data_IF_243498811986
#
_entry.id   IF_243498811986
#
_cell.length_a   1.000
_cell.length_b   1.000
_cell.length_c   1.000
_cell.angle_alpha   90.00
_cell.angle_beta   90.00
_cell.angle_gamma   90.00
#
_symmetry.space_group_name_H-M   'P 1'
#
loop_
_entity.id
_entity.type
_entity.pdbx_description
1 polymer ?
#
# COMPACT_ATOMS: atom_id res chain seq x y z
N UNK A 1 38.18 10.42 28.57
CA UNK A 1 38.11 9.45 27.04
C UNK A 1 36.23 9.16 27.18
N UNK A 2 35.20 9.83 27.14
CA UNK A 2 34.24 9.82 26.86
C UNK A 2 33.45 10.37 25.65
N UNK A 3 33.64 9.06 24.87
CA UNK A 3 32.46 9.42 23.92
C UNK A 3 32.18 8.13 23.19
N UNK A 4 31.19 7.53 23.47
CA UNK A 4 30.61 5.96 22.51
C UNK A 4 29.32 5.69 22.70
N UNK A 5 28.59 6.44 23.69
CA UNK A 5 26.93 5.92 24.29
C UNK A 5 25.97 6.47 23.46
N UNK A 6 26.22 7.53 22.72
CA UNK A 6 25.08 8.19 21.96
C UNK A 6 24.42 7.94 20.86
N UNK A 7 24.94 7.21 20.14
CA UNK A 7 25.24 6.91 18.66
C UNK A 7 23.77 6.08 18.53
N UNK A 8 23.74 4.81 19.72
CA UNK A 8 23.13 3.70 19.45
C UNK A 8 21.65 3.90 19.43
N UNK A 9 20.94 4.93 20.02
CA UNK A 9 19.23 4.68 20.18
C UNK A 9 18.61 5.54 19.60
N UNK A 10 19.41 6.32 18.24
CA UNK A 10 18.76 7.29 17.10
C UNK A 10 18.25 6.33 15.82
N UNK A 11 19.63 5.16 15.97
CA UNK A 11 19.72 4.07 14.57
C UNK A 11 18.02 3.29 14.88
N UNK A 12 17.78 2.74 16.28
CA UNK A 12 16.92 2.02 16.53
C UNK A 12 14.93 2.61 16.48
N UNK A 13 15.61 3.99 16.88
CA UNK A 13 14.37 5.10 16.51
C UNK A 13 13.58 5.29 15.24
N UNK A 14 15.34 5.60 14.04
CA UNK A 14 14.54 5.46 12.76
C UNK A 14 14.39 4.51 12.13
N UNK A 15 14.96 3.16 12.73
CA UNK A 15 14.27 1.64 12.53
C UNK A 15 12.98 1.61 12.29
N UNK A 16 12.52 2.20 13.58
CA UNK A 16 11.26 1.27 14.37
C UNK A 16 10.09 3.01 13.60
N UNK A 17 10.26 3.74 13.40
CA UNK A 17 9.32 4.74 12.32
C UNK A 17 9.09 4.08 10.76
N UNK A 18 10.47 3.51 10.87
CA UNK A 18 10.42 3.38 8.95
C UNK A 18 9.43 1.77 8.65
N UNK A 19 9.64 1.00 10.12
CA UNK A 19 8.84 -0.13 10.43
C UNK A 19 7.19 -0.17 10.27
N UNK A 20 7.02 1.10 11.04
CA UNK A 20 5.51 1.27 11.64
C UNK A 20 4.64 2.00 9.83
N UNK A 21 5.86 2.34 9.26
CA UNK A 21 5.15 2.76 8.16
C UNK A 21 4.71 1.60 6.51
N UNK A 22 5.82 0.66 6.92
CA UNK A 22 5.94 -0.48 5.78
C UNK A 22 4.55 -1.83 6.26
N UNK A 23 4.39 -1.49 7.49
CA UNK A 23 3.36 -2.21 7.55
C UNK A 23 1.78 -2.00 7.64
N UNK A 24 1.87 -0.58 7.69
CA UNK A 24 0.23 0.02 7.32
C UNK A 24 0.17 -0.06 5.48
N UNK A 25 1.27 -0.53 5.15
CA UNK A 25 1.12 -0.76 3.59
C UNK A 25 1.02 -1.91 3.09
N UNK A 26 2.18 -2.78 3.48
CA UNK A 26 1.86 -4.45 3.64
C UNK A 26 0.69 -4.59 3.92
N UNK A 27 -0.39 -4.40 4.75
CA UNK A 27 -1.75 -4.71 5.04
C UNK A 27 -3.02 -4.40 4.08
N UNK A 28 -3.00 -3.72 3.41
CA UNK A 28 -4.07 -3.51 2.58
C UNK A 28 -3.51 -4.01 1.09
N UNK A 29 -2.45 -4.88 0.89
CA UNK A 29 -2.26 -5.56 -0.03
C UNK A 29 -2.04 -6.67 -0.01
N UNK A 30 -2.13 -7.48 1.30
CA UNK A 30 -2.22 -8.85 2.07
C UNK A 30 -3.79 -9.39 1.91
N UNK A 31 -4.44 -8.90 1.43
CA UNK A 31 -5.97 -9.44 1.44
C UNK A 31 -6.38 -9.71 0.34
N UNK A 32 -5.81 -9.73 -0.70
CA UNK A 32 -6.00 -9.86 -1.74
C UNK A 32 -5.62 -11.26 -2.73
N UNK A 33 -4.30 -11.86 -1.72
CA UNK A 33 -3.45 -13.07 -2.66
C UNK A 33 -3.72 -14.45 -2.01
N UNK A 34 -4.30 -14.15 -0.56
CA UNK A 34 -4.63 -15.33 -0.01
C UNK A 34 -6.21 -15.96 -0.20
N UNK A 35 -7.18 -15.13 -1.63
CA UNK A 35 -8.23 -15.76 -1.61
C UNK A 35 -7.94 -16.38 -2.93
N UNK A 36 -6.76 -16.47 -3.47
CA UNK A 36 -6.91 -17.07 -4.69
C UNK A 36 -6.06 -18.41 -4.83
N UNK A 37 -5.28 -18.73 -3.80
CA UNK A 37 -4.69 -19.78 -3.45
C UNK A 37 -5.39 -20.60 -2.61
N UNK A 38 -6.84 -20.66 -1.99
CA UNK A 38 -7.65 -21.53 -1.53
C UNK A 38 -8.54 -22.16 -2.66
N UNK A 39 -8.92 -21.56 -3.58
CA UNK A 39 -9.50 -21.92 -4.80
C UNK A 39 -8.58 -22.93 -5.74
N UNK A 40 -7.15 -22.71 -5.66
CA UNK A 40 -6.92 -23.70 -6.47
C UNK A 40 -6.42 -25.28 -5.67
N UNK A 41 -6.75 -25.21 -4.47
CA UNK A 41 -6.63 -26.51 -3.42
C UNK A 41 -7.71 -27.63 -3.51
N UNK A 42 -8.41 -26.85 -3.77
CA UNK A 42 -10.06 -27.73 -4.05
C UNK A 42 -10.13 -28.56 -5.46
N UNK A 43 -9.47 -28.48 -6.20
CA UNK A 43 -9.50 -29.24 -7.77
C UNK A 43 -8.75 -29.95 -7.96
N UNK A 44 -7.59 -30.52 -6.80
CA UNK A 44 -6.52 -31.63 -7.32
C UNK A 44 -6.47 -32.60 -6.13
N UNK A 45 -7.26 -33.54 -5.70
CA UNK A 45 -6.82 -34.89 -5.47
C UNK A 45 -7.76 -36.07 -5.65
N UNK A 46 -6.82 -36.80 -6.79
CA UNK A 46 -6.96 -38.12 -7.32
C UNK A 46 -7.03 -39.12 -6.22
N UNK A 47 -7.77 -40.68 -6.84
CA UNK A 47 -7.56 -41.47 -6.72
C UNK A 47 -7.57 -42.00 -5.37
N UNK A 48 -9.03 -42.56 -4.68
CA UNK A 48 -8.71 -43.76 -3.74
C UNK A 48 -8.95 -45.29 -4.72
N UNK A 49 -7.11 -45.73 -4.21
CA UNK A 49 -7.15 -47.44 -4.81
C UNK A 49 -6.29 -47.62 -4.05
N UNK A 50 -5.99 -48.99 -3.73
CA UNK A 50 -5.26 -49.82 -2.71
C UNK A 50 -5.66 -49.88 -0.98
N UNK A 51 -5.68 -50.89 -0.48
CA UNK A 51 -5.37 -52.09 -0.25
C UNK A 51 -5.93 -53.03 0.37
N UNK A 52 -6.27 -53.90 0.51
CA UNK A 52 -5.89 -55.27 1.31
C UNK A 52 -6.52 -55.58 2.77
N UNK A 53 -6.90 -55.37 3.57
CA UNK A 53 -6.91 -56.41 4.64
C UNK A 53 -7.78 -57.54 5.18
N UNK A 54 -7.31 -58.76 4.71
CA UNK A 54 -7.94 -60.11 5.11
C UNK A 54 -8.14 -60.34 6.48
N UNK A 55 -9.52 -60.76 6.98
CA UNK A 55 -9.22 -61.89 7.70
C UNK A 55 -10.67 -62.41 7.99
N UNK A 56 -10.73 -63.72 7.84
CA UNK A 56 -11.56 -64.40 8.07
C UNK A 56 -11.57 -64.47 9.79
N UNK A 57 -12.90 -65.11 10.48
CA UNK A 57 -12.93 -66.82 10.79
C UNK A 57 -14.54 -67.49 10.64
N UNK A 58 -14.06 -68.62 10.02
CA UNK A 58 -14.61 -70.18 10.16
C UNK A 58 -16.38 -70.01 10.51
N UNK A 59 -16.71 -70.92 9.58
CA UNK A 59 -17.87 -71.83 10.17
C UNK A 59 -17.96 -73.12 8.99
N UNK A 60 -17.94 -74.16 9.27
CA UNK A 60 -17.65 -75.62 8.48
C UNK A 60 -18.99 -75.96 8.48
N UNK A 61 -18.85 -76.84 7.64
CA UNK A 61 -19.64 -78.19 6.85
C UNK A 61 -21.42 -78.48 7.23
N UNK A 62 -22.21 -78.79 6.02
CA UNK A 62 -22.36 -80.01 5.74
C UNK A 62 -22.29 -79.91 3.81
N UNK A 63 -22.26 -81.07 3.26
CA UNK A 63 -22.58 -81.46 2.01
C UNK A 63 -23.85 -82.07 1.97
N UNK A 64 -24.33 -82.18 0.44
CA UNK A 64 -25.31 -82.87 0.25
C UNK A 64 -25.55 -82.67 -1.27
N UNK A 65 -25.50 -83.74 -2.04
CA UNK A 65 -25.19 -83.90 -3.29
C UNK A 65 -26.42 -83.71 -4.44
N UNK A 66 -26.28 -83.07 -5.40
CA UNK A 66 -27.03 -83.08 -6.88
C UNK A 66 -27.60 -84.73 -7.29
N UNK A 67 -28.17 -84.61 -8.14
CA UNK A 67 -28.57 -83.68 -9.42
C UNK A 67 -30.52 -83.96 -10.48
N UNK A 68 -29.99 -83.09 -11.27
CA UNK A 68 -31.19 -82.57 -12.56
C UNK A 68 -32.16 -81.68 -12.81
N UNK A 69 -32.25 -80.98 -13.68
CA UNK A 69 -32.64 -81.55 -14.92
C UNK A 69 -32.10 -80.36 -16.07
N UNK A 70 -31.95 -81.28 -17.40
CA UNK A 70 -31.37 -80.62 -18.77
C UNK A 70 -32.44 -79.96 -19.64
N UNK A 71 -32.15 -78.74 -20.45
CA UNK A 71 -32.77 -78.22 -21.37
C UNK A 71 -31.51 -77.51 -22.55
N UNK A 72 -31.17 -78.20 -23.24
CA UNK A 72 -31.31 -78.34 -24.88
C UNK A 72 -30.61 -77.24 -25.88
N UNK A 73 -29.75 -77.16 -26.14
CA UNK A 73 -29.10 -76.79 -27.35
C UNK A 73 -29.26 -75.53 -28.24
N UNK A 74 -28.54 -75.22 -28.36
CA UNK A 74 -27.54 -74.21 -29.68
C UNK A 74 -28.01 -73.81 -31.01
N UNK A 75 -27.75 -72.32 -30.70
CA UNK A 75 -26.99 -72.22 -32.70
C UNK A 75 -26.61 -70.81 -32.23
N UNK A 76 -24.93 -70.69 -33.19
CA UNK A 76 -23.91 -69.59 -33.47
C UNK A 76 -24.93 -68.84 -34.47
N UNK A 77 -25.40 -67.37 -33.72
CA UNK A 77 -24.58 -66.51 -34.42
C UNK A 77 -24.16 -65.72 -33.97
N UNK A 78 -22.86 -65.32 -33.74
CA UNK A 78 -21.32 -64.52 -33.92
C UNK A 78 -20.98 -64.22 -35.24
N UNK A 79 -21.12 -63.43 -35.49
CA UNK A 79 -20.13 -62.96 -37.02
C UNK A 79 -21.53 -62.11 -37.90
N UNK A 80 -22.53 -61.25 -38.14
CA UNK A 80 -22.64 -60.34 -38.72
C UNK A 80 -21.67 -59.35 -38.08
N UNK A 81 -20.40 -58.95 -37.95
CA UNK A 81 -19.73 -58.02 -38.73
C UNK A 81 -20.10 -56.70 -38.45
N UNK A 82 -19.63 -56.04 -37.66
CA UNK A 82 -18.54 -54.87 -38.00
C UNK A 82 -19.61 -53.50 -39.03
N UNK A 83 -20.14 -52.17 -37.63
CA UNK A 83 -20.10 -51.03 -38.42
C UNK A 83 -19.98 -50.30 -37.14
N UNK A 84 -19.81 -48.99 -37.00
CA UNK A 84 -18.56 -48.48 -36.47
C UNK A 84 -18.98 -48.24 -34.80
N UNK A 85 -18.27 -48.56 -33.66
CA UNK A 85 -18.13 -48.36 -32.65
C UNK A 85 -17.74 -46.56 -32.06
N UNK A 86 -18.78 -45.86 -32.79
CA UNK A 86 -18.39 -44.52 -32.69
C UNK A 86 -19.70 -43.61 -32.12
N UNK A 87 -20.23 -43.58 -30.82
CA UNK A 87 -21.64 -42.69 -30.55
C UNK A 87 -21.25 -42.94 -28.88
N UNK A 88 -20.47 -42.43 -28.61
CA UNK A 88 -20.28 -41.75 -27.20
C UNK A 88 -19.09 -40.99 -27.01
N UNK A 89 -18.57 -40.49 -28.06
CA UNK A 89 -17.33 -39.67 -28.07
C UNK A 89 -17.64 -37.94 -28.26
N UNK A 90 -18.68 -37.67 -28.62
CA UNK A 90 -19.73 -36.44 -29.26
C UNK A 90 -20.42 -36.36 -27.94
N UNK A 91 -20.62 -36.35 -26.84
CA UNK A 91 -21.20 -35.97 -25.83
C UNK A 91 -20.23 -35.50 -24.69
N UNK A 92 -19.17 -36.58 -24.96
CA UNK A 92 -18.14 -36.19 -23.79
C UNK A 92 -17.07 -34.95 -24.58
N UNK A 93 -17.17 -34.76 -25.78
CA UNK A 93 -16.58 -33.67 -26.56
C UNK A 93 -16.78 -32.13 -26.02
N UNK A 94 -18.58 -32.44 -26.36
CA UNK A 94 -19.66 -31.14 -25.69
C UNK A 94 -19.24 -30.76 -24.21
N UNK A 95 -18.84 -31.45 -23.41
CA UNK A 95 -18.62 -31.23 -21.84
C UNK A 95 -17.16 -30.82 -21.83
N UNK A 96 -16.22 -30.94 -22.50
CA UNK A 96 -14.92 -30.65 -22.37
C UNK A 96 -14.78 -29.43 -22.91
N UNK A 97 -15.63 -28.85 -23.75
CA UNK A 97 -15.98 -27.48 -24.79
C UNK A 97 -15.99 -26.47 -23.43
N UNK A 98 -17.27 -26.79 -23.20
CA UNK A 98 -18.17 -25.92 -21.97
C UNK A 98 -16.89 -25.46 -20.81
N UNK A 99 -16.40 -26.44 -20.41
CA UNK A 99 -15.40 -26.53 -19.24
C UNK A 99 -14.17 -25.55 -19.80
N UNK A 100 -13.57 -25.81 -20.94
CA UNK A 100 -12.37 -24.76 -21.64
C UNK A 100 -13.26 -23.48 -21.71
N UNK A 101 -14.70 -23.23 -22.04
CA UNK A 101 -15.04 -21.71 -22.10
C UNK A 101 -15.57 -21.00 -21.19
N UNK A 102 -15.46 -22.49 -19.92
CA UNK A 102 -15.90 -21.40 -18.75
C UNK A 102 -14.60 -21.05 -17.91
N UNK A 103 -14.09 -21.81 -18.27
CA UNK A 103 -12.47 -21.50 -17.52
C UNK A 103 -12.16 -20.14 -17.88
N UNK A 104 -11.61 -19.78 -19.30
CA UNK A 104 -11.49 -18.81 -20.19
C UNK A 104 -12.31 -18.09 -20.13
N UNK A 105 -13.55 -18.13 -19.91
CA UNK A 105 -14.59 -16.69 -19.52
C UNK A 105 -14.20 -16.23 -18.07
N UNK A 106 -14.04 -16.86 -16.90
CA UNK A 106 -13.92 -16.41 -15.61
C UNK A 106 -12.50 -15.92 -15.49
N UNK A 107 -11.19 -16.39 -16.53
CA UNK A 107 -10.03 -15.86 -16.47
C UNK A 107 -10.25 -14.35 -16.95
N UNK A 108 -10.95 -14.24 -18.01
CA UNK A 108 -10.27 -12.99 -18.96
C UNK A 108 -11.47 -12.18 -17.64
N UNK A 109 -12.85 -12.75 -17.67
CA UNK A 109 -13.75 -11.77 -16.49
C UNK A 109 -12.69 -11.33 -14.94
N UNK A 110 -11.94 -11.60 -14.21
CA UNK A 110 -11.25 -11.76 -13.07
C UNK A 110 -10.13 -10.91 -13.50
N UNK A 111 -9.21 -11.10 -14.78
CA UNK A 111 -8.22 -10.30 -15.63
C UNK A 111 -9.06 -8.69 -15.68
N UNK A 112 -9.80 -9.02 -16.23
CA UNK A 112 -10.54 -7.29 -16.48
C UNK A 112 -11.34 -6.87 -15.19
N UNK A 113 -11.49 -8.04 -14.24
CA UNK A 113 -11.61 -6.78 -12.83
C UNK A 113 -10.74 -6.65 -12.54
N UNK A 114 -9.79 -7.04 -12.44
CA UNK A 114 -8.26 -6.62 -11.73
C UNK A 114 -7.62 -5.63 -12.99
N UNK A 115 -7.09 -5.42 -13.97
CA UNK A 115 -6.80 -4.35 -14.83
C UNK A 115 -7.80 -2.78 -14.58
N UNK A 116 -9.48 -2.94 -14.31
CA UNK A 116 -10.17 -1.69 -14.21
C UNK A 116 -10.13 -1.25 -12.90
N UNK A 117 -9.06 -2.02 -11.98
CA UNK A 117 -9.24 -1.99 -10.30
C UNK A 117 -7.88 -0.73 -10.15
N UNK A 118 -6.86 -1.36 -11.26
CA UNK A 118 -5.61 -0.46 -11.20
C UNK A 118 -5.82 0.85 -11.87
N UNK A 119 -6.43 1.20 -12.68
CA UNK A 119 -6.70 2.04 -14.06
C UNK A 119 -7.40 3.22 -12.91
N UNK A 120 -8.33 2.40 -12.18
CA UNK A 120 -9.34 3.70 -11.03
C UNK A 120 -8.34 3.98 -9.70
N UNK A 121 -7.22 3.18 -8.99
CA UNK A 121 -6.72 4.05 -8.22
C UNK A 121 -5.59 4.59 -8.82
N UNK A 122 -4.88 4.67 -9.67
CA UNK A 122 -4.38 5.42 -10.95
C UNK A 122 -5.12 6.70 -10.96
N UNK A 123 -6.38 7.32 -10.82
CA UNK A 123 -6.87 8.21 -11.44
C UNK A 123 -7.30 8.96 -10.15
N UNK A 124 -7.66 8.16 -9.07
CA UNK A 124 -8.09 8.76 -7.65
C UNK A 124 -6.53 9.24 -6.90
N UNK A 125 -5.30 8.97 -7.13
CA UNK A 125 -4.22 8.99 -7.00
C UNK A 125 -3.66 10.76 -7.35
N UNK A 126 -4.01 10.56 -8.82
CA UNK A 126 -4.16 11.69 -9.70
C UNK A 126 -4.49 13.15 -8.86
N UNK A 127 -5.79 12.75 -8.99
CA UNK A 127 -6.85 13.27 -7.92
C UNK A 127 -6.23 14.10 -7.17
N UNK A 128 -6.52 13.06 -6.11
CA UNK A 128 -5.90 13.54 -4.57
C UNK A 128 -4.29 13.88 -4.67
N UNK A 129 -3.51 13.97 -5.66
CA UNK A 129 -2.16 14.73 -6.11
C UNK A 129 -2.45 15.90 -6.14
N UNK A 130 -3.38 15.72 -7.09
CA UNK A 130 -3.72 17.18 -7.79
C UNK A 130 -4.58 18.44 -6.87
N UNK A 131 -5.03 17.88 -6.04
CA UNK A 131 -5.95 18.71 -4.76
C UNK A 131 -5.73 18.50 -3.32
N UNK A 132 -4.04 17.76 -3.42
CA UNK A 132 -3.15 18.41 -2.77
C UNK A 132 -1.89 19.74 -2.97
N UNK A 133 -2.26 19.42 -3.87
CA UNK A 133 -1.38 20.57 -4.61
C UNK A 133 -2.24 21.96 -5.06
N UNK A 134 -3.23 21.57 -5.18
CA UNK A 134 -4.25 23.02 -5.24
C UNK A 134 -4.38 23.43 -3.94
N UNK A 135 -4.74 22.66 -2.50
CA UNK A 135 -4.60 22.64 -1.39
C UNK A 135 -3.79 23.49 -0.85
N UNK A 136 -2.80 22.93 -0.87
CA UNK A 136 -1.58 23.64 -0.34
C UNK A 136 -1.27 24.99 -1.24
N UNK A 137 -1.18 25.27 -2.36
CA UNK A 137 -1.53 26.35 -3.19
C UNK A 137 -1.98 27.72 -1.99
N UNK A 138 -3.77 27.00 -2.32
CA UNK A 138 -4.64 27.95 -1.74
C UNK A 138 -3.93 28.35 -0.13
N UNK A 139 -3.69 27.28 0.70
CA UNK A 139 -3.44 27.62 1.80
C UNK A 139 -2.32 28.70 1.66
N UNK A 140 -1.13 28.45 1.62
CA UNK A 140 -0.09 29.02 1.32
C UNK A 140 -0.04 30.74 0.83
N UNK A 141 -1.20 30.94 0.07
CA UNK A 141 -1.79 32.53 -0.09
C UNK A 141 -2.19 33.13 0.42
N UNK A 142 -3.16 32.07 1.43
CA UNK A 142 -4.10 32.76 2.70
C UNK A 142 -3.13 32.85 3.81
N UNK A 143 -2.14 32.34 4.10
CA UNK A 143 -0.68 32.23 5.01
C UNK A 143 -0.06 33.87 5.03
N UNK A 144 0.13 33.77 3.32
CA UNK A 144 0.72 35.39 3.29
C UNK A 144 -0.16 36.45 3.18
N UNK A 145 -1.34 36.27 3.05
CA UNK A 145 -2.08 37.27 3.12
C UNK A 145 -2.19 38.00 4.58
N UNK A 146 -2.58 36.84 5.54
CA UNK A 146 -2.69 36.70 6.92
C UNK A 146 -1.25 37.65 7.34
N UNK A 147 -0.21 37.38 6.64
CA UNK A 147 1.28 37.73 7.12
C UNK A 147 1.30 39.52 6.67
N UNK A 148 0.90 39.80 5.43
CA UNK A 148 0.72 41.31 4.79
C UNK A 148 0.05 41.60 5.83
N UNK A 149 -1.16 41.24 6.64
CA UNK A 149 -2.33 41.90 7.41
C UNK A 149 -1.75 42.14 9.01
N UNK A 150 -0.27 41.35 9.56
CA UNK A 150 -0.03 41.28 10.63
C UNK A 150 -1.25 40.80 11.38
N UNK A 151 -1.63 40.06 11.00
CA UNK A 151 -2.61 39.01 12.21
C UNK A 151 -2.06 38.00 12.81
N UNK A 152 -2.56 38.04 14.13
CA UNK A 152 -2.09 36.98 15.38
C UNK A 152 -1.97 35.30 14.53
N UNK A 153 -3.46 35.46 13.69
CA UNK A 153 -3.73 33.94 13.25
C UNK A 153 -2.61 33.23 12.54
N UNK A 154 -1.87 34.23 11.82
CA UNK A 154 -0.60 34.05 10.60
C UNK A 154 0.32 32.95 11.19
N UNK A 155 0.83 33.19 12.65
CA UNK A 155 2.03 31.99 13.05
C UNK A 155 0.99 30.53 13.31
N UNK A 156 -0.47 30.34 13.79
CA UNK A 156 -0.65 29.30 13.81
C UNK A 156 -1.05 28.29 12.09
N UNK A 157 -1.45 29.19 11.35
CA UNK A 157 -1.86 28.97 10.13
C UNK A 157 -0.28 28.13 9.20
N UNK A 158 0.35 29.56 9.40
CA UNK A 158 1.75 29.29 9.11
C UNK A 158 2.22 27.72 9.72
N UNK A 159 2.34 27.31 11.06
CA UNK A 159 2.73 26.29 12.01
C UNK A 159 2.01 24.94 11.02
N UNK A 160 0.88 25.47 10.64
CA UNK A 160 -0.04 23.99 10.29
C UNK A 160 0.77 23.70 8.43
N UNK A 161 1.25 24.59 8.12
CA UNK A 161 1.61 24.69 6.71
C UNK A 161 3.33 24.12 6.65
N UNK A 162 3.87 24.17 7.53
CA UNK A 162 5.15 24.28 8.07
C UNK A 162 5.21 23.60 9.35
N UNK A 163 4.80 22.30 9.85
CA UNK A 163 5.20 21.88 10.96
C UNK A 163 6.44 21.56 11.70
N UNK A 164 7.59 21.25 10.58
CA UNK A 164 8.74 21.05 11.02
C UNK A 164 9.66 21.82 11.73
N UNK A 165 9.50 23.33 10.65
CA UNK A 165 10.17 24.46 10.92
C UNK A 165 10.07 24.66 12.41
N UNK A 166 8.97 25.24 13.00
CA UNK A 166 9.57 25.47 14.49
C UNK A 166 10.22 24.53 15.44
N UNK A 167 10.12 22.99 15.36
CA UNK A 167 10.87 22.12 16.23
C UNK A 167 12.15 22.23 15.49
N UNK A 168 12.71 22.18 14.40
CA UNK A 168 13.78 22.61 13.87
C UNK A 168 14.39 23.69 14.34
N UNK A 169 13.88 25.10 14.49
CA UNK A 169 14.61 26.16 14.65
C UNK A 169 14.89 26.05 16.39
N UNK A 170 14.12 25.55 17.35
CA UNK A 170 14.18 24.91 18.68
C UNK A 170 15.57 23.76 19.04
N UNK A 171 15.50 23.10 18.04
CA UNK A 171 16.40 21.87 18.43
C UNK A 171 17.91 23.00 18.05
N UNK A 172 18.18 24.08 17.55
CA UNK A 172 19.21 25.13 17.19
C UNK A 172 19.25 25.91 18.33
N UNK A 173 18.68 26.55 18.81
CA UNK A 173 18.64 27.84 19.77
C UNK A 173 17.15 27.44 20.71
N UNK A 174 17.18 26.54 21.59
CA UNK A 174 15.68 26.58 22.36
C UNK A 174 15.17 28.13 23.41
N UNK A 175 15.79 28.58 23.22
CA UNK A 175 15.60 30.11 23.98
C UNK A 175 15.08 31.09 22.96
N UNK A 176 14.62 30.44 21.73
CA UNK A 176 14.14 31.20 20.76
C UNK A 176 12.30 32.02 21.64
N UNK A 177 12.46 33.48 21.51
CA UNK A 177 11.16 33.64 21.75
C UNK A 177 9.66 33.70 20.74
N UNK A 178 8.31 33.47 20.91
CA UNK A 178 7.58 33.55 20.59
C UNK A 178 7.85 34.57 18.89
N UNK A 179 8.02 35.62 19.69
CA UNK A 179 8.31 36.89 18.34
C UNK A 179 9.45 36.93 17.54
N UNK A 180 10.52 35.72 17.52
CA UNK A 180 11.32 35.52 16.99
C UNK A 180 11.30 34.27 15.86
N UNK A 181 10.43 33.67 16.77
CA UNK A 181 10.05 32.39 15.42
C UNK A 181 8.55 33.37 14.93
N UNK A 182 8.26 34.04 15.15
CA UNK A 182 7.37 34.75 14.01
C UNK A 182 7.76 35.15 12.87
N UNK A 183 8.92 36.37 13.55
CA UNK A 183 9.86 36.90 12.38
C UNK A 183 10.37 35.62 11.46
N UNK A 184 10.73 34.53 11.85
CA UNK A 184 11.70 33.75 10.70
C UNK A 184 10.49 32.83 10.22
N UNK A 185 9.22 33.13 10.78
CA UNK A 185 8.28 32.75 9.80
C UNK A 185 7.87 33.65 8.30
N UNK A 186 8.26 34.77 8.75
CA UNK A 186 8.07 36.09 7.73
C UNK A 186 9.37 35.69 6.87
N UNK A 187 10.60 35.18 7.46
CA UNK A 187 12.09 34.95 6.37
C UNK A 187 11.61 33.94 5.44
N UNK A 188 11.22 32.84 6.00
CA UNK A 188 10.49 31.52 5.35
C UNK A 188 9.76 32.10 4.60
N UNK A 189 8.86 32.43 4.75
CA UNK A 189 7.63 33.08 3.23
C UNK A 189 8.62 34.05 2.50
N UNK A 190 10.16 34.15 2.31
CA UNK A 190 10.89 35.13 1.19
C UNK A 190 10.35 36.47 1.48
N UNK A 191 9.61 37.31 2.51
CA UNK A 191 9.45 38.49 2.82
C UNK A 191 11.21 39.11 2.59
N UNK A 192 10.81 40.21 2.22
CA UNK A 192 12.52 41.41 2.22
C UNK A 192 12.05 42.46 3.47
N UNK A 193 13.10 42.77 3.67
CA UNK A 193 13.35 43.34 5.14
C UNK A 193 12.77 44.63 4.91
N UNK A 194 12.20 45.06 3.43
CA UNK A 194 11.34 45.89 3.30
C UNK A 194 10.12 45.99 3.45
N UNK A 195 9.51 44.84 3.01
CA UNK A 195 8.22 44.44 3.11
C UNK A 195 7.70 43.78 5.14
N UNK A 196 9.00 43.73 5.20
CA UNK A 196 8.23 42.97 6.88
C UNK A 196 8.39 44.53 7.40
N UNK A 197 9.16 45.48 7.32
CA UNK A 197 9.07 46.78 7.83
C UNK A 197 7.60 47.67 7.69
N UNK A 198 7.35 47.72 6.23
CA UNK A 198 6.08 48.29 5.55
C UNK A 198 4.82 47.15 6.66
N UNK A 199 4.79 45.89 6.58
CA UNK A 199 4.24 45.41 7.85
C UNK A 199 3.89 45.12 9.30
N UNK A 200 5.61 45.28 9.51
CA UNK A 200 5.27 45.99 11.11
C UNK A 200 5.11 47.47 11.60
N UNK A 201 4.94 48.34 10.69
CA UNK A 201 5.03 49.21 10.98
C UNK A 201 6.55 49.62 11.27
N UNK A 202 7.54 49.22 11.58
CA UNK A 202 8.72 49.61 11.62
C UNK A 202 10.34 49.93 10.88
N UNK A 203 10.78 50.73 11.11
CA UNK A 203 12.38 51.28 10.48
C UNK A 203 12.74 50.34 9.75
N UNK A 204 13.00 49.98 8.50
CA UNK A 204 14.11 49.24 7.25
C UNK A 204 15.06 49.18 8.56
N UNK A 205 15.92 49.70 8.78
CA UNK A 205 17.05 49.72 9.75
C UNK A 205 16.80 48.87 10.82
N UNK A 206 15.75 49.13 11.54
CA UNK A 206 15.51 47.57 12.48
C UNK A 206 15.26 46.81 12.18
N UNK A 207 14.82 46.39 11.41
CA UNK A 207 14.58 45.00 10.51
C UNK A 207 15.34 44.43 10.30
N UNK A 208 16.00 45.23 9.75
CA UNK A 208 17.87 44.58 9.08
C UNK A 208 19.07 44.31 10.58
N UNK A 209 18.81 44.92 11.40
CA UNK A 209 19.37 44.70 13.58
C UNK A 209 18.84 43.44 13.44
N UNK A 210 17.63 43.51 13.64
CA UNK A 210 16.49 42.46 14.04
C UNK A 210 17.39 40.74 13.26
N UNK A 211 17.66 40.98 11.91
CA UNK A 211 17.49 39.99 10.97
C UNK A 211 19.38 39.30 11.58
N UNK A 212 20.40 40.67 11.70
CA UNK A 212 21.49 40.05 12.12
C UNK A 212 21.60 39.77 13.07
N UNK A 213 20.70 39.76 14.44
CA UNK A 213 20.57 39.65 15.65
C UNK A 213 20.08 37.91 15.54
N UNK A 214 19.04 37.66 14.94
CA UNK A 214 18.70 36.19 14.41
C UNK A 214 19.82 35.62 13.71
N UNK A 215 20.47 35.64 12.65
CA UNK A 215 21.84 34.99 12.21
C UNK A 215 23.11 34.36 13.57
N UNK A 216 23.11 35.43 14.19
CA UNK A 216 24.05 35.53 15.22
C UNK A 216 23.48 34.09 16.48
N UNK A 217 21.95 34.22 16.82
CA UNK A 217 21.61 33.22 17.81
C UNK A 217 21.08 32.03 17.09
N UNK A 218 20.80 32.32 15.51
CA UNK A 218 20.93 30.23 14.67
C UNK A 218 22.20 29.85 14.13
N UNK A 219 23.25 30.80 14.88
CA UNK A 219 25.12 30.05 14.54
C UNK A 219 25.43 30.51 12.79
N UNK A 220 24.40 30.89 12.40
CA UNK A 220 24.28 30.79 10.66
C UNK A 220 26.04 31.31 10.45
N UNK A 221 27.05 31.48 9.42
CA UNK A 221 28.16 31.97 9.07
C UNK A 221 28.19 32.90 8.05
N UNK A 222 28.65 34.06 8.34
CA UNK A 222 28.30 35.77 7.55
C UNK A 222 27.97 34.86 5.97
N UNK A 223 28.99 33.79 5.39
CA UNK A 223 29.14 33.61 4.23
C UNK A 223 27.78 33.10 3.46
N UNK A 224 26.72 32.06 4.52
CA UNK A 224 25.65 31.47 4.04
C UNK A 224 24.58 32.61 3.98
N UNK A 225 23.55 32.09 2.60
CA UNK A 225 22.67 33.16 2.24
C UNK A 225 21.53 32.37 3.82
N UNK A 226 20.68 33.73 4.26
CA UNK A 226 19.80 33.47 5.21
C UNK A 226 18.74 32.61 4.62
N UNK A 227 18.15 33.15 3.82
CA UNK A 227 17.05 32.82 3.01
C UNK A 227 17.53 31.17 2.47
N UNK A 228 18.09 30.95 1.90
CA UNK A 228 18.54 29.60 1.63
C UNK A 228 18.41 28.99 3.15
N UNK A 229 18.92 29.44 4.01
CA UNK A 229 19.11 28.25 5.46
C UNK A 229 17.08 28.22 5.71
N UNK A 230 16.72 28.84 5.68
CA UNK A 230 15.04 28.88 6.39
C UNK A 230 14.60 27.97 5.04
N UNK A 231 14.81 27.89 3.56
CA UNK A 231 14.65 27.09 2.86
C UNK A 231 14.41 25.79 2.95
N UNK A 232 15.64 25.12 4.19
CA UNK A 232 16.65 24.24 3.92
C UNK A 232 15.46 23.39 5.24
N UNK A 233 15.06 24.15 5.82
CA UNK A 233 14.29 23.94 7.41
C UNK A 233 12.90 23.84 7.13
N UNK A 234 11.99 22.39 6.87
CA UNK A 234 10.76 22.30 6.52
C UNK A 234 10.15 22.93 6.05
#
# INVERSE_FOLDING_TARGET
MVFSVQTISYSTLLLSSMYLDYNLYSDCMKINIEKHLIVLWLVHIPFSCNSYLKAEPCQMTEGVLLPKNKVRNNNAVSLLAKEPEKTKDNNMLIYTGIFVASVLGLGTFVYKRVSISESKRKILEKETRMLKIRMYDKSFEEVIELAKKNDMVFFTKFTALYPDFVPALQKINPDLKRSELIFCAMLKLNFSSKEIASITGVLHTSVQKRKNKIRKRLHIPSQADLYFFFDQLG
#
